data_IF_280235434603
#
_entry.id   IF_280235434603
#
_cell.length_a   1.000
_cell.length_b   1.000
_cell.length_c   1.000
_cell.angle_alpha   90.00
_cell.angle_beta   90.00
_cell.angle_gamma   90.00
#
_symmetry.space_group_name_H-M   'P 1'
#
loop_
_entity.id
_entity.type
_entity.pdbx_description
1 polymer ?
#
# COMPACT_ATOMS: atom_id res chain seq x y z
N UNK A 1 -36.66 -55.94 13.86
CA UNK A 1 -36.22 -55.79 15.32
C UNK A 1 -34.35 -56.78 14.99
N UNK A 2 -33.47 -55.93 15.34
CA UNK A 2 -32.01 -56.48 15.26
C UNK A 2 -30.84 -55.20 15.66
N UNK A 3 -29.91 -55.12 16.45
CA UNK A 3 -28.94 -54.48 17.54
C UNK A 3 -27.85 -54.61 16.67
N UNK A 4 -26.83 -54.07 17.23
CA UNK A 4 -25.12 -54.00 16.96
C UNK A 4 -24.33 -53.26 16.22
N UNK A 5 -23.77 -52.54 15.97
CA UNK A 5 -23.05 -52.28 16.85
C UNK A 5 -21.21 -51.86 16.35
N UNK A 6 -21.08 -50.43 16.04
CA UNK A 6 -19.70 -49.88 15.66
C UNK A 6 -19.05 -49.21 16.69
N UNK A 7 -18.31 -50.50 17.42
CA UNK A 7 -16.68 -50.43 17.37
C UNK A 7 -15.90 -48.74 18.01
N UNK A 8 -14.55 -49.66 18.71
CA UNK A 8 -14.43 -48.78 19.86
C UNK A 8 -13.40 -48.00 19.43
N UNK A 9 -13.18 -47.21 20.51
CA UNK A 9 -12.74 -46.07 20.67
C UNK A 9 -10.83 -46.48 20.97
N UNK A 10 -9.67 -45.49 19.98
CA UNK A 10 -7.91 -45.57 20.19
C UNK A 10 -7.29 -44.56 19.68
N UNK A 11 -7.38 -43.78 20.92
CA UNK A 11 -6.48 -42.62 21.27
C UNK A 11 -5.15 -43.20 21.43
N UNK A 12 -4.27 -42.23 20.68
CA UNK A 12 -2.88 -42.22 20.87
C UNK A 12 -1.78 -43.28 20.51
N UNK A 13 -1.09 -43.46 19.36
CA UNK A 13 0.42 -43.28 19.66
C UNK A 13 1.16 -42.93 18.51
N UNK A 14 2.02 -41.78 18.40
CA UNK A 14 3.18 -41.07 17.75
C UNK A 14 3.61 -41.22 16.75
N UNK A 15 4.05 -40.00 16.41
CA UNK A 15 5.19 -39.51 15.27
C UNK A 15 5.57 -39.71 13.84
N UNK A 16 4.93 -38.48 13.09
CA UNK A 16 6.24 -37.53 12.56
C UNK A 16 5.72 -36.49 11.75
N UNK A 17 5.82 -35.43 12.00
CA UNK A 17 6.04 -34.01 11.18
C UNK A 17 7.17 -33.84 10.81
N UNK A 18 7.95 -33.88 9.71
CA UNK A 18 8.81 -34.12 8.91
C UNK A 18 9.08 -32.15 9.35
N UNK A 19 10.71 -31.99 9.60
CA UNK A 19 11.20 -30.93 10.01
C UNK A 19 11.58 -29.57 9.21
N UNK A 20 11.07 -28.47 9.72
CA UNK A 20 11.89 -27.15 8.86
C UNK A 20 11.05 -26.64 7.93
N UNK A 21 11.26 -24.79 8.17
CA UNK A 21 11.37 -24.03 8.95
C UNK A 21 10.83 -22.94 9.56
N UNK A 22 10.94 -23.00 10.57
CA UNK A 22 10.79 -21.76 11.87
C UNK A 22 11.72 -20.67 11.58
N UNK A 23 11.29 -19.82 10.40
CA UNK A 23 11.32 -18.24 10.10
C UNK A 23 11.09 -17.63 11.22
N UNK A 24 12.12 -17.09 12.00
CA UNK A 24 12.03 -16.32 13.45
C UNK A 24 11.01 -14.69 13.25
N UNK A 25 10.17 -14.15 13.86
CA UNK A 25 9.32 -13.26 14.15
C UNK A 25 10.58 -12.05 14.29
N UNK A 26 11.32 -11.56 13.08
CA UNK A 26 12.21 -10.65 12.46
C UNK A 26 10.93 -10.12 11.23
N UNK A 27 10.09 -9.32 11.21
CA UNK A 27 9.23 -8.57 10.79
C UNK A 27 9.73 -8.45 9.20
N UNK A 28 8.92 -8.88 7.63
CA UNK A 28 8.81 -8.24 6.51
C UNK A 28 8.18 -7.22 7.13
N UNK A 29 8.49 -6.02 7.01
CA UNK A 29 8.00 -4.59 6.86
C UNK A 29 7.23 -4.53 5.94
N UNK A 30 6.26 -4.70 5.95
CA UNK A 30 4.70 -4.35 4.94
C UNK A 30 5.85 -2.57 4.51
N UNK A 31 6.17 -2.91 2.95
CA UNK A 31 6.25 -1.73 2.38
C UNK A 31 5.39 -0.82 1.96
N UNK A 32 4.01 -1.35 2.28
CA UNK A 32 2.99 -0.22 2.37
C UNK A 32 2.87 1.33 3.18
N UNK A 33 3.39 0.39 4.47
CA UNK A 33 3.58 1.48 5.59
C UNK A 33 4.64 2.82 5.61
N UNK A 34 5.66 2.38 4.53
CA UNK A 34 6.50 3.59 4.09
C UNK A 34 5.96 4.91 2.63
N UNK A 35 5.11 4.35 2.69
CA UNK A 35 4.30 5.52 1.19
C UNK A 35 3.85 6.31 1.85
N UNK A 36 2.80 6.27 2.92
CA UNK A 36 2.22 6.85 3.72
C UNK A 36 3.03 7.85 4.80
N UNK A 37 4.01 7.62 5.05
CA UNK A 37 4.89 8.30 5.93
C UNK A 37 5.75 8.80 5.19
N UNK A 38 6.16 8.60 4.37
CA UNK A 38 6.75 9.92 3.13
C UNK A 38 5.84 10.50 2.80
N UNK A 39 4.77 10.45 2.40
CA UNK A 39 3.90 11.49 1.80
C UNK A 39 3.62 12.55 3.02
N UNK A 40 3.19 12.05 4.05
CA UNK A 40 2.94 12.99 5.21
C UNK A 40 3.83 14.41 5.51
N UNK A 41 5.42 13.33 5.47
CA UNK A 41 6.33 13.69 6.14
C UNK A 41 7.37 14.92 5.08
N UNK A 42 7.05 14.68 4.26
CA UNK A 42 7.54 15.17 2.88
C UNK A 42 6.93 16.87 2.86
N UNK A 43 5.67 16.51 3.04
CA UNK A 43 4.86 18.05 3.14
C UNK A 43 4.62 18.96 4.11
N UNK A 44 5.62 18.45 5.05
CA UNK A 44 5.70 19.18 6.53
C UNK A 44 6.65 20.44 6.09
N UNK A 45 6.85 21.73 6.42
CA UNK A 45 7.46 22.91 6.51
C UNK A 45 8.84 22.53 6.98
N UNK A 46 9.70 23.28 6.48
CA UNK A 46 10.85 23.63 7.23
C UNK A 46 10.89 24.24 8.49
N UNK A 47 11.55 23.57 9.85
CA UNK A 47 11.34 24.11 11.18
C UNK A 47 12.98 23.60 11.35
N UNK A 48 13.77 25.08 11.87
CA UNK A 48 14.92 24.92 12.06
C UNK A 48 14.76 24.36 13.98
N UNK A 49 13.73 24.65 14.77
CA UNK A 49 13.44 23.89 16.26
C UNK A 49 14.00 25.34 17.11
N UNK A 50 13.90 25.45 18.36
CA UNK A 50 13.91 26.63 19.11
C UNK A 50 15.38 26.50 19.84
N UNK A 51 16.31 25.42 19.59
CA UNK A 51 17.72 25.15 19.76
C UNK A 51 19.14 25.82 19.15
N UNK A 52 19.79 26.49 19.10
CA UNK A 52 20.90 27.64 18.86
C UNK A 52 22.04 26.64 18.09
N UNK A 53 22.53 25.17 18.24
CA UNK A 53 23.01 24.98 17.38
C UNK A 53 23.14 24.52 16.24
N UNK A 54 24.13 24.75 15.13
CA UNK A 54 24.41 24.70 13.66
C UNK A 54 24.37 23.60 12.86
N UNK A 55 23.22 22.78 12.91
CA UNK A 55 23.15 21.05 12.21
C UNK A 55 22.68 22.07 11.07
N UNK A 56 23.81 21.15 9.75
CA UNK A 56 23.29 21.36 8.12
C UNK A 56 22.31 20.13 7.95
N UNK A 57 21.76 20.52 7.27
CA UNK A 57 20.83 19.09 7.19
C UNK A 57 19.74 19.82 5.56
N UNK A 58 19.20 18.71 5.47
CA UNK A 58 18.41 18.88 4.24
C UNK A 58 16.75 18.76 4.36
N UNK A 59 16.08 19.41 3.81
CA UNK A 59 14.60 19.34 3.67
C UNK A 59 13.45 19.17 2.06
N UNK A 60 12.49 18.82 2.06
CA UNK A 60 11.60 18.41 0.86
C UNK A 60 11.16 20.02 0.57
N UNK A 61 11.63 20.48 -0.32
CA UNK A 61 10.30 21.42 -0.69
C UNK A 61 9.35 20.74 -1.76
N UNK A 62 8.05 21.31 -2.14
CA UNK A 62 7.42 20.29 -2.45
C UNK A 62 6.71 21.21 -3.88
N UNK A 63 7.05 22.51 -3.59
CA UNK A 63 6.80 23.72 -4.66
C UNK A 63 7.83 22.99 -5.69
N UNK A 64 9.22 23.00 -5.17
CA UNK A 64 10.53 23.16 -6.27
C UNK A 64 10.54 21.45 -6.76
N UNK A 65 10.12 20.43 -5.93
CA UNK A 65 10.21 19.37 -5.92
C UNK A 65 11.64 18.80 -6.00
N UNK A 66 12.63 19.28 -4.78
CA UNK A 66 14.03 18.93 -4.53
C UNK A 66 14.33 19.46 -3.07
N UNK A 67 15.15 18.60 -2.69
CA UNK A 67 15.59 18.72 -1.40
C UNK A 67 16.80 19.87 -1.42
N UNK A 68 16.53 21.08 -0.20
CA UNK A 68 17.08 22.09 0.04
C UNK A 68 17.78 22.66 1.44
N UNK A 69 19.29 22.63 1.31
CA UNK A 69 19.79 22.49 2.59
C UNK A 69 19.13 23.88 3.64
N UNK A 70 18.76 23.66 4.47
CA UNK A 70 18.61 24.37 5.94
C UNK A 70 19.56 23.80 7.40
N UNK A 71 19.38 24.88 8.19
CA UNK A 71 20.07 24.85 9.20
C UNK A 71 18.79 24.59 10.68
N UNK A 72 19.31 23.31 11.19
CA UNK A 72 18.52 23.10 12.33
C UNK A 72 19.21 22.98 13.69
N UNK A 73 18.41 23.77 14.61
CA UNK A 73 18.76 24.17 15.27
C UNK A 73 19.29 23.04 16.98
N UNK A 74 19.79 21.39 16.87
CA UNK A 74 19.58 20.81 17.06
C UNK A 74 18.64 20.28 18.05
N UNK A 75 17.41 20.59 18.43
CA UNK A 75 16.26 20.02 18.78
C UNK A 75 15.13 20.63 18.40
N UNK A 76 13.62 19.81 18.88
CA UNK A 76 12.77 19.83 18.04
C UNK A 76 12.33 19.77 16.51
N UNK A 77 11.57 20.78 15.87
CA UNK A 77 10.98 21.07 14.41
C UNK A 77 10.40 19.56 14.50
N UNK A 78 10.89 19.19 12.70
CA UNK A 78 9.63 18.48 12.42
C UNK A 78 10.78 17.13 11.63
N UNK A 79 9.54 15.93 10.88
CA UNK A 79 10.32 15.57 10.20
C UNK A 79 10.67 15.46 8.91
N UNK A 80 10.94 16.45 8.52
CA UNK A 80 11.35 16.99 7.02
C UNK A 80 12.60 17.38 6.77
N UNK A 81 13.45 16.38 7.69
CA UNK A 81 15.04 16.90 7.93
C UNK A 81 15.97 15.32 7.71
N UNK A 82 16.59 15.59 6.50
CA UNK A 82 17.84 14.77 6.43
C UNK A 82 18.78 14.76 7.11
N UNK A 83 20.02 13.87 6.79
CA UNK A 83 21.04 13.85 6.71
C UNK A 83 21.40 14.31 5.24
N UNK A 84 21.23 13.87 4.01
CA UNK A 84 22.12 13.99 3.07
C UNK A 84 21.18 14.80 1.98
N UNK A 85 21.29 15.20 0.86
CA UNK A 85 20.30 15.29 -0.14
C UNK A 85 19.60 14.05 -0.78
N UNK A 86 20.72 12.72 -1.11
CA UNK A 86 19.96 11.76 -1.78
C UNK A 86 19.70 11.29 -0.73
N UNK A 87 19.16 11.02 0.20
CA UNK A 87 18.54 10.72 1.53
C UNK A 87 16.95 11.25 1.51
N UNK A 88 16.92 12.40 1.34
CA UNK A 88 15.99 13.27 1.14
C UNK A 88 15.44 13.05 -0.05
N UNK A 89 15.47 13.26 -1.41
CA UNK A 89 15.04 12.37 -2.77
C UNK A 89 15.09 11.17 -2.77
N UNK A 90 15.60 10.15 -2.28
CA UNK A 90 15.18 9.25 -2.49
C UNK A 90 13.89 8.60 -1.07
N UNK A 91 13.48 9.41 -0.43
CA UNK A 91 12.39 9.57 0.96
C UNK A 91 11.50 9.98 0.38
N UNK A 92 11.19 11.14 -1.01
CA UNK A 92 10.46 12.01 -0.79
C UNK A 92 10.10 12.43 -2.52
N UNK A 93 11.35 11.57 -3.52
CA UNK A 93 10.79 12.00 -4.83
C UNK A 93 9.26 11.31 -5.31
N UNK A 94 8.72 12.51 -6.05
CA UNK A 94 7.44 12.21 -6.07
C UNK A 94 6.19 12.93 -5.60
N UNK A 95 6.63 13.35 -4.39
CA UNK A 95 5.55 14.15 -3.65
C UNK A 95 5.34 15.74 -4.29
N UNK A 96 3.75 16.16 -4.87
CA UNK A 96 3.92 17.45 -5.07
C UNK A 96 3.23 18.05 -3.96
N UNK A 97 3.31 19.74 -3.99
CA UNK A 97 2.31 20.20 -3.42
C UNK A 97 1.04 20.17 -3.22
N UNK A 98 0.36 20.28 -4.51
CA UNK A 98 -0.92 19.45 -5.06
C UNK A 98 -1.07 18.22 -4.84
N UNK A 99 -2.04 18.00 -3.86
CA UNK A 99 -3.17 16.67 -4.12
C UNK A 99 -2.55 16.32 -5.31
N UNK A 100 -2.73 14.99 -6.16
CA UNK A 100 -2.86 14.24 -7.59
C UNK A 100 -4.53 15.22 -7.72
N UNK A 101 -4.00 16.07 -8.34
CA UNK A 101 -5.52 16.66 -9.16
C UNK A 101 -6.28 15.54 -9.24
N UNK A 102 -7.60 15.32 -8.82
CA UNK A 102 -8.66 14.51 -9.32
C UNK A 102 -8.56 15.17 -10.93
N UNK A 103 -8.00 14.88 -11.63
CA UNK A 103 -8.50 15.41 -13.08
C UNK A 103 -9.71 16.09 -12.96
N UNK A 104 -9.84 16.76 -13.62
CA UNK A 104 -10.89 17.78 -13.83
C UNK A 104 -12.24 16.73 -14.33
N UNK A 105 -12.51 16.07 -13.97
CA UNK A 105 -13.38 15.45 -14.96
C UNK A 105 -14.23 16.22 -15.36
N UNK A 106 -13.36 16.19 -16.75
CA UNK A 106 -14.22 17.53 -17.79
C UNK A 106 -15.63 16.32 -17.82
N UNK A 107 -16.63 16.99 -17.51
CA UNK A 107 -17.85 16.91 -17.42
C UNK A 107 -18.50 16.80 -19.05
N UNK A 108 -17.55 15.90 -20.06
CA UNK A 108 -17.78 15.51 -20.95
C UNK A 108 -18.94 15.42 -20.96
N UNK A 109 -20.76 16.61 -21.82
CA UNK A 109 -21.94 16.02 -21.82
C UNK A 109 -22.13 14.61 -22.41
N UNK A 110 -22.67 14.21 -20.97
CA UNK A 110 -23.04 13.07 -21.40
C UNK A 110 -24.25 12.73 -22.91
N UNK A 111 -23.88 13.23 -24.41
CA UNK A 111 -25.06 12.89 -24.74
C UNK A 111 -24.37 11.35 -26.04
N UNK A 112 -24.16 10.59 -25.03
CA UNK A 112 -24.38 9.38 -25.58
C UNK A 112 -24.62 9.01 -24.13
N UNK A 113 -26.10 8.23 -23.53
CA UNK A 113 -26.53 7.40 -23.36
C UNK A 113 -26.15 5.43 -23.72
N UNK A 114 -25.46 4.94 -23.58
CA UNK A 114 -25.95 3.62 -23.72
C UNK A 114 -27.49 3.39 -22.55
N UNK A 115 -28.07 3.15 -23.09
CA UNK A 115 -29.15 2.62 -22.90
C UNK A 115 -29.23 1.45 -20.91
N UNK A 116 -29.52 1.73 -19.96
CA UNK A 116 -29.54 0.48 -19.18
C UNK A 116 -30.02 -0.87 -19.06
N UNK A 117 -28.96 -1.48 -19.39
CA UNK A 117 -30.05 -3.15 -19.42
C UNK A 117 -28.14 -3.77 -19.93
N UNK A 118 -28.18 -5.19 -18.86
CA UNK A 118 -27.72 -5.89 -18.67
C UNK A 118 -26.05 -5.63 -18.36
N UNK A 119 -25.27 -6.38 -17.51
CA UNK A 119 -23.64 -6.12 -16.73
C UNK A 119 -23.00 -6.40 -18.21
N UNK A 120 -21.88 -5.16 -18.53
CA UNK A 120 -21.21 -5.89 -19.76
C UNK A 120 -20.54 -7.17 -19.37
N UNK A 121 -20.20 -7.71 -20.53
CA UNK A 121 -19.98 -9.29 -20.85
C UNK A 121 -18.85 -9.07 -20.24
N UNK A 122 -18.15 -10.00 -19.20
CA UNK A 122 -17.06 -9.89 -18.40
C UNK A 122 -16.70 -11.23 -19.01
N UNK A 123 -15.42 -11.56 -19.48
CA UNK A 123 -14.90 -12.38 -20.14
C UNK A 123 -13.59 -13.15 -19.41
N UNK A 124 -13.46 -13.54 -18.03
CA UNK A 124 -13.14 -13.68 -17.47
C UNK A 124 -12.04 -14.76 -17.76
N UNK A 125 -12.38 -15.78 -18.42
CA UNK A 125 -11.95 -16.72 -19.37
C UNK A 125 -10.72 -16.31 -20.12
N UNK A 126 -10.72 -15.03 -20.43
CA UNK A 126 -9.74 -14.40 -21.65
C UNK A 126 -8.28 -13.60 -20.66
N UNK A 127 -8.74 -13.76 -19.36
CA UNK A 127 -7.47 -12.97 -18.50
C UNK A 127 -6.36 -14.55 -18.33
N UNK A 128 -5.27 -13.77 -19.30
CA UNK A 128 -4.49 -14.72 -18.73
C UNK A 128 -3.21 -14.08 -17.36
N UNK A 129 -3.79 -14.54 -16.03
CA UNK A 129 -3.43 -14.26 -14.58
C UNK A 129 -2.03 -14.54 -14.46
N UNK A 130 -0.68 -14.44 -14.13
CA UNK A 130 0.27 -14.93 -13.55
C UNK A 130 -0.14 -15.83 -12.09
N UNK A 131 -0.75 -15.19 -10.97
CA UNK A 131 -1.27 -15.67 -9.86
C UNK A 131 -2.74 -15.72 -9.56
N UNK A 132 -3.65 -16.06 -10.89
CA UNK A 132 -4.75 -16.25 -10.88
C UNK A 132 -5.80 -15.10 -10.98
N UNK A 133 -7.46 -15.21 -11.28
CA UNK A 133 -8.40 -14.57 -11.81
C UNK A 133 -9.11 -14.17 -10.42
N UNK A 134 -9.93 -12.86 -9.96
CA UNK A 134 -10.60 -13.41 -8.74
C UNK A 134 -11.89 -12.33 -9.33
N UNK A 135 -12.96 -12.81 -8.92
CA UNK A 135 -13.92 -12.49 -9.13
C UNK A 135 -14.99 -11.79 -8.29
N UNK A 136 -15.37 -10.75 -8.54
CA UNK A 136 -16.48 -9.95 -7.67
C UNK A 136 -17.61 -9.04 -8.28
N UNK A 137 -18.83 -9.38 -7.04
CA UNK A 137 -19.88 -9.02 -7.67
C UNK A 137 -20.56 -7.92 -6.98
N UNK A 138 -20.89 -6.89 -8.07
CA UNK A 138 -21.29 -5.37 -7.32
C UNK A 138 -22.74 -5.76 -6.97
N UNK A 139 -23.38 -4.48 -6.06
CA UNK A 139 -24.28 -4.29 -5.44
C UNK A 139 -25.46 -4.94 -6.36
N UNK A 140 -25.87 -4.79 -7.84
CA UNK A 140 -26.57 -5.08 -8.91
C UNK A 140 -26.12 -6.56 -9.53
N UNK A 141 -25.54 -7.36 -8.44
CA UNK A 141 -25.08 -8.97 -9.17
C UNK A 141 -24.00 -8.76 -10.37
N UNK A 142 -23.06 -7.99 -11.33
CA UNK A 142 -22.64 -8.21 -11.86
C UNK A 142 -21.26 -8.62 -11.81
N UNK A 143 -20.65 -9.74 -12.37
CA UNK A 143 -19.47 -10.26 -12.01
C UNK A 143 -18.39 -9.52 -12.81
N UNK A 144 -17.02 -9.15 -11.91
CA UNK A 144 -16.16 -8.50 -12.59
C UNK A 144 -14.54 -9.05 -12.18
N UNK A 145 -13.97 -9.07 -12.99
CA UNK A 145 -12.92 -10.07 -13.03
C UNK A 145 -11.78 -8.89 -12.74
N UNK A 146 -10.46 -9.71 -12.02
CA UNK A 146 -9.48 -9.04 -12.29
C UNK A 146 -8.46 -10.01 -11.79
N UNK A 147 -6.88 -9.70 -12.29
CA UNK A 147 -5.47 -10.37 -11.91
C UNK A 147 -5.42 -10.59 -10.13
N UNK A 148 -5.76 -11.53 -9.70
CA UNK A 148 -4.95 -11.60 -8.41
C UNK A 148 -3.26 -10.85 -8.16
N UNK A 149 -2.95 -10.38 -7.78
CA UNK A 149 -1.93 -9.59 -7.23
C UNK A 149 -1.66 -10.38 -6.23
N UNK A 150 -0.64 -11.06 -5.68
CA UNK A 150 0.00 -11.03 -4.02
C UNK A 150 0.44 -10.37 -3.71
N UNK A 151 0.95 -9.27 -4.06
CA UNK A 151 1.60 -8.53 -3.88
C UNK A 151 0.64 -7.10 -4.07
N UNK A 152 -0.46 -7.11 -4.24
CA UNK A 152 -1.24 -5.54 -4.08
C UNK A 152 -2.11 -5.58 -2.03
#
# INVERSE_FOLDING_TARGET
MNSFGKVKNKQDLRSKPDIKFHRSRLGFLSTCSLINIAHHTCRLPVEPGPCNEAHPRWFYDVQTQNCLPFVFGGCGGNKNRFKTSEICLRFCTGITATPPERRPYVFQPATSTPEPTQCPPSNCANLQCPYGIEESFDINGCSSCRCSNPCE
#
